data_IF_425145392996
#
_entry.id   IF_425145392996
#
_cell.length_a   1.000
_cell.length_b   1.000
_cell.length_c   1.000
_cell.angle_alpha   90.00
_cell.angle_beta   90.00
_cell.angle_gamma   90.00
#
_symmetry.space_group_name_H-M   'P 1'
#
loop_
_entity.id
_entity.type
_entity.pdbx_description
1 polymer ?
#
# COMPACT_ATOMS: atom_id res chain seq x y z
N UNK A 1 -2.24 13.76 -89.36
CA UNK A 1 -2.22 14.70 -87.89
C UNK A 1 -0.51 15.08 -88.02
N UNK A 2 -0.27 16.43 -87.90
CA UNK A 2 0.50 16.75 -87.29
C UNK A 2 1.35 15.84 -86.03
N UNK A 3 2.95 16.23 -85.37
CA UNK A 3 3.24 15.84 -84.05
C UNK A 3 2.41 17.02 -83.23
N UNK A 4 2.47 18.17 -83.25
CA UNK A 4 1.68 19.29 -82.50
C UNK A 4 0.22 18.53 -82.16
N UNK A 5 -0.49 18.59 -82.79
CA UNK A 5 -1.74 17.77 -82.46
C UNK A 5 -1.40 16.80 -80.83
N UNK A 6 -0.92 15.51 -81.59
CA UNK A 6 -0.62 14.51 -80.69
C UNK A 6 -0.04 14.90 -79.39
N UNK A 7 0.55 16.30 -79.41
CA UNK A 7 1.00 16.61 -77.81
C UNK A 7 0.26 17.21 -77.36
N UNK A 8 -0.77 18.18 -77.79
CA UNK A 8 -1.78 19.30 -77.19
C UNK A 8 -3.13 17.70 -76.81
N UNK A 9 -2.92 16.79 -77.38
CA UNK A 9 -4.04 15.85 -76.83
C UNK A 9 -3.58 15.17 -75.75
N UNK A 10 -2.33 14.80 -75.88
CA UNK A 10 -1.30 14.11 -74.75
C UNK A 10 -0.88 15.37 -73.30
N UNK A 11 -1.37 16.62 -73.74
CA UNK A 11 -1.25 16.78 -72.24
C UNK A 11 -2.73 17.09 -71.85
N UNK A 12 -3.88 17.51 -72.70
CA UNK A 12 -5.15 17.45 -71.93
C UNK A 12 -5.59 16.48 -71.51
N UNK A 13 -5.04 15.12 -72.00
CA UNK A 13 -4.99 13.45 -71.31
C UNK A 13 -4.58 13.95 -69.83
N UNK A 14 -3.28 14.46 -69.87
CA UNK A 14 -2.56 14.35 -68.79
C UNK A 14 -2.93 15.23 -67.64
N UNK A 15 -3.91 16.33 -68.11
CA UNK A 15 -4.50 17.77 -67.21
C UNK A 15 -5.56 16.78 -66.47
N UNK A 16 -6.47 15.76 -67.46
CA UNK A 16 -7.44 15.46 -66.91
C UNK A 16 -7.25 14.19 -65.81
N UNK A 17 -6.34 13.58 -66.19
CA UNK A 17 -5.92 12.21 -65.17
C UNK A 17 -5.39 12.97 -63.86
N UNK A 18 -4.76 13.70 -63.91
CA UNK A 18 -4.06 14.45 -62.50
C UNK A 18 -5.32 15.18 -61.93
N UNK A 19 -6.00 15.93 -62.11
CA UNK A 19 -7.41 16.13 -61.79
C UNK A 19 -8.24 14.94 -61.11
N UNK A 20 -8.75 14.12 -61.86
CA UNK A 20 -9.29 12.93 -61.41
C UNK A 20 -8.40 12.51 -59.79
N UNK A 21 -6.92 12.36 -60.50
CA UNK A 21 -6.39 11.94 -59.12
C UNK A 21 -6.21 12.92 -57.96
N UNK A 22 -6.32 14.43 -58.25
CA UNK A 22 -6.39 15.39 -56.91
C UNK A 22 -7.76 15.20 -56.15
N UNK A 23 -9.05 15.20 -57.20
CA UNK A 23 -10.07 14.97 -56.42
C UNK A 23 -10.49 13.45 -55.53
N UNK A 24 -9.78 12.21 -56.30
CA UNK A 24 -9.73 10.95 -55.36
C UNK A 24 -9.13 11.33 -54.47
N UNK A 25 -8.04 12.05 -54.24
CA UNK A 25 -7.28 12.69 -53.10
C UNK A 25 -8.12 12.77 -52.05
N UNK A 26 -8.88 14.06 -52.59
CA UNK A 26 -10.06 15.26 -51.73
C UNK A 26 -10.85 14.16 -50.97
N UNK A 27 -11.13 13.59 -51.74
CA UNK A 27 -12.34 12.22 -51.28
C UNK A 27 -12.20 11.03 -50.45
N UNK A 28 -10.81 10.71 -50.62
CA UNK A 28 -10.04 10.07 -49.07
C UNK A 28 -9.67 10.92 -47.80
N UNK A 29 -9.55 12.50 -48.26
CA UNK A 29 -9.30 13.27 -46.85
C UNK A 29 -10.52 13.43 -46.10
N UNK A 30 -11.46 13.85 -47.06
CA UNK A 30 -12.95 14.20 -46.71
C UNK A 30 -13.36 12.49 -45.56
N UNK A 31 -13.05 11.43 -46.27
CA UNK A 31 -13.51 10.55 -45.55
C UNK A 31 -12.64 10.00 -44.14
N UNK A 32 -11.69 10.42 -44.03
CA UNK A 32 -10.73 9.89 -43.64
C UNK A 32 -10.49 11.31 -41.61
N UNK A 33 -11.26 12.41 -42.38
CA UNK A 33 -11.85 13.31 -41.31
C UNK A 33 -13.01 12.99 -40.64
N UNK A 34 -14.05 12.74 -41.30
CA UNK A 34 -15.20 12.35 -40.76
C UNK A 34 -15.29 10.58 -39.85
N UNK A 35 -14.40 9.85 -40.27
CA UNK A 35 -13.45 8.71 -39.48
C UNK A 35 -13.30 9.18 -37.81
N UNK A 36 -12.38 9.82 -38.41
CA UNK A 36 -11.71 10.46 -37.52
C UNK A 36 -12.63 10.77 -36.46
N UNK A 37 -13.26 12.10 -37.01
CA UNK A 37 -13.95 12.96 -35.57
C UNK A 37 -15.43 11.32 -35.30
N UNK A 38 -15.61 10.62 -35.68
CA UNK A 38 -16.17 9.68 -34.71
C UNK A 38 -15.51 9.03 -33.77
N UNK A 39 -14.41 8.72 -34.11
CA UNK A 39 -13.99 7.97 -32.92
C UNK A 39 -13.58 8.76 -32.23
N UNK A 40 -13.26 10.43 -31.87
CA UNK A 40 -12.57 11.00 -31.09
C UNK A 40 -14.21 11.51 -30.07
N UNK A 41 -15.18 11.14 -30.18
CA UNK A 41 -16.80 11.47 -29.56
C UNK A 41 -16.75 12.87 -29.54
N UNK A 42 -16.17 13.75 -30.57
CA UNK A 42 -16.37 15.26 -30.61
C UNK A 42 -17.45 15.99 -30.99
N UNK A 43 -18.68 16.49 -30.27
CA UNK A 43 -19.84 17.11 -30.59
C UNK A 43 -19.86 17.32 -31.65
N UNK A 44 -20.74 16.32 -32.97
CA UNK A 44 -20.68 17.23 -34.49
C UNK A 44 -22.67 17.27 -34.74
N UNK A 45 -22.95 18.29 -35.42
CA UNK A 45 -23.87 18.40 -36.23
C UNK A 45 -24.11 16.93 -37.57
N UNK A 46 -23.20 16.52 -37.44
CA UNK A 46 -23.27 15.37 -38.55
C UNK A 46 -24.09 14.45 -38.04
N UNK A 47 -25.58 14.76 -38.57
CA UNK A 47 -27.07 13.56 -38.40
C UNK A 47 -26.66 11.77 -38.76
N UNK A 48 -25.62 11.76 -39.87
CA UNK A 48 -25.42 10.30 -39.83
C UNK A 48 -23.85 10.52 -40.39
N UNK A 49 -22.91 10.40 -39.71
CA UNK A 49 -21.39 10.15 -40.26
C UNK A 49 -20.80 8.99 -40.89
N UNK A 50 -21.63 7.96 -40.61
CA UNK A 50 -21.31 6.54 -41.35
C UNK A 50 -22.22 6.75 -43.37
N UNK A 51 -22.97 7.34 -43.47
CA UNK A 51 -24.09 7.53 -44.62
C UNK A 51 -23.06 8.59 -45.70
N UNK A 52 -22.43 10.03 -44.37
CA UNK A 52 -21.32 10.56 -45.07
C UNK A 52 -19.89 9.62 -45.75
N UNK A 53 -19.16 8.56 -44.84
CA UNK A 53 -18.50 8.11 -44.91
C UNK A 53 -19.02 6.99 -46.47
N UNK A 54 -19.90 6.52 -46.84
CA UNK A 54 -20.41 5.79 -47.90
C UNK A 54 -20.70 6.80 -48.81
N UNK A 55 -21.02 8.00 -49.08
CA UNK A 55 -20.78 8.69 -50.00
C UNK A 55 -19.71 9.35 -50.31
N UNK A 56 -18.76 9.49 -49.74
CA UNK A 56 -17.66 9.62 -49.93
C UNK A 56 -16.54 8.48 -50.56
N UNK A 57 -17.04 7.18 -50.23
CA UNK A 57 -16.37 5.82 -50.60
C UNK A 57 -16.72 5.61 -52.11
N UNK A 58 -18.10 6.08 -52.09
CA UNK A 58 -18.81 5.50 -53.15
C UNK A 58 -18.18 6.64 -54.29
N UNK A 59 -18.22 8.43 -54.23
CA UNK A 59 -17.75 9.00 -54.97
C UNK A 59 -16.59 8.46 -55.59
N UNK A 60 -15.85 8.39 -54.65
CA UNK A 60 -14.28 8.01 -54.98
C UNK A 60 -14.35 6.92 -55.91
N UNK A 61 -14.82 5.85 -55.33
CA UNK A 61 -15.03 4.39 -56.28
C UNK A 61 -15.28 5.31 -57.67
N UNK A 62 -16.04 5.70 -58.00
CA UNK A 62 -16.55 6.30 -59.34
C UNK A 62 -15.30 7.09 -59.77
N UNK A 63 -15.00 7.94 -59.13
CA UNK A 63 -13.61 8.97 -59.81
C UNK A 63 -12.57 7.74 -60.15
N UNK A 64 -12.06 7.01 -59.51
CA UNK A 64 -11.50 5.80 -60.16
C UNK A 64 -11.72 5.05 -61.33
N UNK A 65 -12.97 4.69 -61.45
CA UNK A 65 -13.56 3.84 -62.69
C UNK A 65 -13.53 5.10 -64.21
N UNK A 66 -13.92 5.84 -63.89
CA UNK A 66 -13.88 7.12 -64.94
C UNK A 66 -12.91 7.01 -66.05
N UNK A 67 -11.36 6.70 -65.58
CA UNK A 67 -10.66 6.69 -66.80
C UNK A 67 -10.72 5.94 -67.63
N UNK A 68 -11.50 4.49 -67.29
CA UNK A 68 -11.49 3.26 -67.69
C UNK A 68 -12.77 3.01 -68.86
N UNK A 69 -13.87 4.18 -68.18
CA UNK A 69 -15.27 4.25 -69.05
C UNK A 69 -14.91 5.33 -69.94
N UNK A 70 -14.51 5.87 -69.78
CA UNK A 70 -14.45 7.69 -70.58
C UNK A 70 -13.21 8.29 -71.14
N UNK A 71 -13.04 9.01 -72.45
CA UNK A 71 -12.40 9.34 -73.58
C UNK A 71 -12.26 10.76 -72.41
N UNK A 72 -11.06 11.38 -72.75
CA UNK A 72 -11.02 12.93 -72.10
C UNK A 72 -11.59 13.74 -73.53
N UNK A 73 -12.81 14.02 -73.22
CA UNK A 73 -13.38 14.55 -74.41
C UNK A 73 -13.79 15.81 -73.83
N UNK A 74 -13.53 17.20 -74.38
CA UNK A 74 -14.17 18.35 -73.84
C UNK A 74 -15.30 18.82 -72.66
N UNK A 75 -16.15 17.73 -72.47
CA UNK A 75 -17.59 17.58 -71.65
C UNK A 75 -16.99 17.17 -70.27
N UNK A 76 -16.53 15.77 -70.77
CA UNK A 76 -15.85 15.26 -69.16
C UNK A 76 -14.81 16.45 -68.34
N UNK A 77 -13.82 16.27 -69.26
CA UNK A 77 -12.41 17.25 -68.87
C UNK A 77 -13.30 18.90 -68.01
N UNK A 78 -13.86 19.34 -68.82
CA UNK A 78 -14.78 20.82 -68.30
C UNK A 78 -15.33 20.18 -66.78
N UNK A 79 -16.31 19.13 -67.05
CA UNK A 79 -16.92 18.60 -65.36
C UNK A 79 -15.82 18.72 -64.57
N UNK A 80 -14.10 17.48 -64.48
CA UNK A 80 -13.47 17.63 -63.63
C UNK A 80 -12.96 18.39 -62.97
N UNK A 81 -12.49 19.47 -64.05
CA UNK A 81 -12.24 20.70 -63.54
C UNK A 81 -12.94 21.53 -62.61
N UNK A 82 -14.55 21.47 -63.04
CA UNK A 82 -15.21 22.50 -61.95
C UNK A 82 -15.16 21.88 -60.71
N UNK A 83 -15.68 20.50 -60.93
CA UNK A 83 -15.12 19.57 -59.41
C UNK A 83 -14.16 20.07 -58.72
N UNK A 84 -12.84 19.99 -59.37
CA UNK A 84 -11.60 19.93 -58.55
C UNK A 84 -11.58 21.89 -58.00
N UNK A 85 -11.91 22.59 -58.91
CA UNK A 85 -12.28 23.83 -58.50
C UNK A 85 -12.83 24.02 -57.28
N UNK A 86 -14.43 23.19 -57.45
CA UNK A 86 -15.41 24.22 -56.13
C UNK A 86 -14.75 23.03 -54.99
N UNK A 87 -14.31 21.48 -55.04
CA UNK A 87 -13.70 21.07 -54.01
C UNK A 87 -12.53 22.07 -53.32
N UNK A 88 -11.65 22.54 -54.31
CA UNK A 88 -10.23 23.09 -53.66
C UNK A 88 -10.62 24.23 -53.18
N UNK A 89 -11.75 25.20 -53.78
CA UNK A 89 -12.74 26.62 -53.06
C UNK A 89 -12.93 26.03 -51.28
N UNK A 90 -13.14 24.86 -51.39
CA UNK A 90 -14.13 24.48 -49.46
C UNK A 90 -12.48 23.81 -48.75
N UNK A 91 -11.89 23.00 -49.79
CA UNK A 91 -10.42 22.18 -48.76
C UNK A 91 -9.31 23.04 -48.47
N UNK A 92 -9.57 23.83 -49.09
CA UNK A 92 -8.40 25.06 -49.37
C UNK A 92 -8.86 26.77 -48.58
N UNK A 93 -8.33 27.33 -47.78
CA UNK A 93 -8.30 28.61 -47.76
C UNK A 93 -7.65 29.42 -48.83
N UNK A 94 -7.96 30.80 -48.49
CA UNK A 94 -6.81 31.70 -49.39
C UNK A 94 -5.37 31.33 -48.96
N UNK A 95 -4.65 30.98 -49.46
CA UNK A 95 -2.85 30.45 -49.60
C UNK A 95 -2.83 28.85 -49.27
N UNK A 96 -3.97 28.33 -49.72
CA UNK A 96 -3.46 26.58 -49.74
C UNK A 96 -3.35 25.68 -48.55
N UNK A 97 -4.18 26.47 -47.43
CA UNK A 97 -3.41 25.75 -46.31
C UNK A 97 -4.76 25.22 -46.09
N UNK A 98 -5.09 23.81 -45.86
CA UNK A 98 -6.03 22.91 -45.64
C UNK A 98 -7.13 23.32 -44.59
N UNK A 99 -8.22 23.14 -44.99
CA UNK A 99 -9.56 23.23 -43.95
C UNK A 99 -9.97 22.37 -43.11
N UNK A 100 -9.20 22.24 -42.11
CA UNK A 100 -9.44 21.02 -41.20
C UNK A 100 -11.24 21.21 -40.52
N UNK A 101 -11.65 22.11 -40.93
CA UNK A 101 -13.18 22.93 -40.20
C UNK A 101 -13.83 22.52 -41.63
N UNK A 102 -13.65 21.79 -42.78
CA UNK A 102 -15.01 21.31 -43.57
C UNK A 102 -15.90 21.56 -43.42
N UNK A 103 -15.67 20.59 -42.51
CA UNK A 103 -17.26 19.63 -42.09
C UNK A 103 -17.69 20.09 -40.66
N UNK A 104 -17.41 21.18 -40.38
CA UNK A 104 -18.26 22.01 -39.54
C UNK A 104 -19.29 23.25 -40.13
N UNK A 105 -18.48 23.37 -41.17
CA UNK A 105 -19.60 24.59 -41.75
C UNK A 105 -20.43 23.92 -42.89
N UNK A 106 -21.69 23.97 -42.36
CA UNK A 106 -22.78 23.56 -43.21
C UNK A 106 -22.58 24.02 -44.55
N UNK A 107 -22.81 24.82 -44.74
CA UNK A 107 -22.35 25.45 -46.62
C UNK A 107 -21.85 24.85 -47.50
N UNK A 108 -20.17 24.38 -46.46
CA UNK A 108 -19.14 23.48 -46.79
C UNK A 108 -19.20 22.16 -47.00
N UNK A 109 -20.05 21.39 -46.43
CA UNK A 109 -20.57 20.08 -46.59
C UNK A 109 -21.61 19.67 -47.49
N UNK A 110 -22.64 20.63 -47.70
CA UNK A 110 -23.46 20.87 -48.80
C UNK A 110 -22.87 20.99 -49.83
N UNK A 111 -22.19 21.52 -50.17
CA UNK A 111 -21.05 21.96 -51.47
C UNK A 111 -20.27 20.55 -51.76
N UNK A 112 -19.89 19.70 -50.79
CA UNK A 112 -19.03 18.45 -51.01
C UNK A 112 -20.16 17.41 -51.21
N UNK A 113 -21.02 17.39 -50.24
CA UNK A 113 -21.92 16.77 -50.77
C UNK A 113 -22.81 17.08 -52.34
N UNK A 114 -22.85 17.98 -52.85
CA UNK A 114 -23.57 18.31 -54.43
C UNK A 114 -22.37 17.91 -55.29
N UNK A 115 -20.99 17.95 -54.93
CA UNK A 115 -20.34 17.51 -56.09
C UNK A 115 -20.33 15.80 -56.43
N UNK A 116 -20.09 15.19 -54.99
CA UNK A 116 -20.27 13.67 -54.90
C UNK A 116 -21.53 13.19 -55.41
N UNK A 117 -22.86 13.96 -54.74
CA UNK A 117 -23.76 13.40 -55.92
C UNK A 117 -23.78 13.83 -57.55
N UNK A 118 -23.34 14.69 -57.94
CA UNK A 118 -23.08 15.39 -59.29
C UNK A 118 -21.86 14.17 -60.14
N UNK A 119 -20.91 13.92 -59.21
CA UNK A 119 -19.81 12.47 -60.17
C UNK A 119 -20.75 11.44 -60.30
N UNK A 120 -21.71 11.06 -59.00
CA UNK A 120 -22.18 9.79 -59.53
C UNK A 120 -23.32 9.72 -60.09
N UNK A 121 -24.16 11.01 -60.77
CA UNK A 121 -25.42 11.09 -61.32
C UNK A 121 -24.66 11.24 -62.97
N UNK A 122 -22.92 11.81 -62.93
CA UNK A 122 -22.66 11.48 -64.17
C UNK A 122 -22.84 10.21 -64.59
N UNK A 123 -21.49 9.45 -63.47
CA UNK A 123 -20.94 8.19 -64.15
C UNK A 123 -22.12 7.19 -64.31
N UNK A 124 -23.42 7.49 -63.70
CA UNK A 124 -24.12 6.50 -63.83
C UNK A 124 -25.23 6.59 -65.12
N UNK A 125 -25.25 7.81 -65.53
CA UNK A 125 -26.07 8.39 -66.76
C UNK A 125 -24.88 7.93 -68.23
N UNK A 126 -24.04 7.91 -67.79
CA UNK A 126 -23.10 7.65 -68.74
C UNK A 126 -22.03 6.75 -69.11
N UNK A 127 -22.84 5.49 -67.89
CA UNK A 127 -22.24 3.88 -67.83
C UNK A 127 -22.06 3.43 -68.96
N UNK A 128 -22.70 3.38 -70.07
CA UNK A 128 -22.68 2.51 -71.39
C UNK A 128 -21.22 2.58 -71.77
N UNK A 129 -20.87 1.65 -72.46
CA UNK A 129 -19.57 0.98 -72.83
C UNK A 129 -19.97 1.62 -74.23
N UNK A 130 -18.96 2.49 -74.50
CA UNK A 130 -18.53 3.38 -76.17
C UNK A 130 -17.66 2.23 -76.38
N UNK A 131 -17.68 0.98 -77.31
CA UNK A 131 -16.77 0.24 -77.41
C UNK A 131 -16.24 -0.27 -77.18
N UNK A 132 -15.24 -2.00 -77.44
CA UNK A 132 -14.66 -2.39 -76.51
C UNK A 132 -13.04 -2.01 -76.86
N UNK A 133 -12.83 -0.72 -76.07
CA UNK A 133 -11.58 -0.23 -75.70
C UNK A 133 -10.54 -1.04 -75.66
N UNK A 134 -10.07 -1.45 -77.20
CA UNK A 134 -8.88 -2.12 -76.95
C UNK A 134 -7.33 -1.61 -76.88
N UNK A 135 -7.26 -0.15 -77.13
CA UNK A 135 -6.07 0.38 -77.32
C UNK A 135 -5.91 1.04 -75.20
N UNK A 136 -4.95 0.44 -74.95
CA UNK A 136 -3.89 0.87 -74.06
C UNK A 136 -4.12 0.17 -72.16
N UNK A 137 -3.87 -0.97 -72.60
CA UNK A 137 -3.91 -1.92 -71.64
C UNK A 137 -2.64 -1.07 -70.40
N UNK A 138 -1.64 -0.92 -71.05
CA UNK A 138 -0.47 -0.58 -69.82
C UNK A 138 -1.00 0.57 -69.20
N UNK A 139 -1.41 1.94 -70.17
CA UNK A 139 -1.87 3.36 -69.17
C UNK A 139 -2.75 3.50 -68.32
N UNK A 140 -4.19 2.64 -68.86
CA UNK A 140 -4.65 2.06 -67.57
C UNK A 140 -4.24 1.32 -66.43
N UNK A 141 -3.18 0.76 -66.58
CA UNK A 141 -2.78 0.08 -65.57
C UNK A 141 -1.89 0.97 -64.51
N UNK A 142 -1.32 1.77 -65.24
CA UNK A 142 -0.63 2.77 -64.59
C UNK A 142 -1.64 3.84 -63.77
N UNK A 143 -2.68 4.54 -64.19
CA UNK A 143 -3.23 5.24 -63.61
C UNK A 143 -3.89 4.23 -62.25
N UNK A 144 -4.58 3.13 -62.30
CA UNK A 144 -4.82 2.24 -61.48
C UNK A 144 -4.16 2.03 -60.14
N UNK A 145 -2.56 1.57 -60.82
CA UNK A 145 -1.65 1.77 -59.15
C UNK A 145 -1.49 3.12 -58.89
N UNK A 146 -1.32 4.69 -59.55
CA UNK A 146 -1.77 5.14 -58.68
C UNK A 146 -3.08 5.43 -57.49
N UNK A 147 -4.01 5.96 -58.17
CA UNK A 147 -5.21 5.50 -57.28
C UNK A 147 -5.00 4.33 -55.87
N UNK A 148 -4.69 2.92 -56.56
CA UNK A 148 -4.12 2.05 -55.67
C UNK A 148 -2.90 2.50 -54.45
N UNK A 149 -2.18 3.17 -54.68
CA UNK A 149 -1.05 4.08 -53.84
C UNK A 149 -1.39 4.95 -53.23
N UNK A 150 -2.38 5.93 -53.58
CA UNK A 150 -3.39 6.76 -52.67
C UNK A 150 -4.54 6.37 -51.69
N UNK A 151 -4.96 4.76 -52.19
CA UNK A 151 -5.70 4.02 -51.14
C UNK A 151 -4.77 3.33 -50.39
N UNK A 152 -3.94 3.06 -50.44
CA UNK A 152 -2.57 2.56 -49.28
C UNK A 152 -2.17 3.52 -48.70
N UNK A 153 -1.55 4.79 -48.85
CA UNK A 153 -1.36 5.67 -48.07
C UNK A 153 -2.23 6.46 -47.39
N UNK A 154 -3.20 6.41 -47.64
CA UNK A 154 -4.70 7.28 -46.71
C UNK A 154 -5.26 6.25 -45.55
N UNK A 155 -5.32 4.80 -45.92
CA UNK A 155 -5.48 3.82 -44.87
C UNK A 155 -4.52 3.47 -44.25
N UNK A 156 -3.04 3.59 -44.77
CA UNK A 156 -2.15 3.39 -43.55
C UNK A 156 -2.36 5.18 -42.48
N UNK A 157 -2.46 5.86 -42.93
CA UNK A 157 -2.73 6.95 -42.07
C UNK A 157 -3.71 7.14 -41.31
N UNK A 158 -5.08 6.55 -41.73
CA UNK A 158 -6.15 6.42 -40.84
C UNK A 158 -5.63 5.22 -39.97
N UNK A 159 -5.05 4.12 -40.16
CA UNK A 159 -4.53 3.32 -38.74
C UNK A 159 -4.10 3.71 -38.08
N UNK A 160 -2.64 4.40 -38.37
CA UNK A 160 -2.01 4.91 -37.92
C UNK A 160 -2.63 6.38 -36.66
N UNK A 161 -3.40 6.76 -36.92
CA UNK A 161 -4.17 7.50 -35.59
C UNK A 161 -4.96 7.10 -35.10
N UNK A 162 -5.75 5.95 -35.58
CA UNK A 162 -6.95 5.07 -34.72
C UNK A 162 -6.04 4.40 -33.64
N UNK A 163 -4.48 3.71 -33.77
CA UNK A 163 -3.86 3.27 -32.86
C UNK A 163 -3.43 4.37 -31.97
N UNK A 164 -2.91 5.25 -32.81
CA UNK A 164 -2.95 6.30 -31.63
C UNK A 164 -3.72 7.27 -30.12
N UNK A 165 -4.77 7.15 -31.00
CA UNK A 165 -6.38 6.94 -30.34
C UNK A 165 -6.18 6.17 -29.25
N UNK A 166 -6.29 4.49 -29.79
CA UNK A 166 -6.26 3.52 -28.57
C UNK A 166 -5.47 3.60 -27.73
N UNK A 167 -4.12 4.03 -27.82
CA UNK A 167 -2.73 4.09 -27.27
C UNK A 167 -3.29 4.87 -26.31
N UNK A 168 -3.64 6.06 -26.64
CA UNK A 168 -4.30 7.22 -25.59
C UNK A 168 -4.88 6.48 -24.23
N UNK A 169 -6.13 6.37 -24.82
CA UNK A 169 -7.00 5.60 -23.79
C UNK A 169 -6.36 4.13 -23.25
N UNK A 170 -5.50 3.62 -23.94
CA UNK A 170 -4.54 2.68 -22.75
C UNK A 170 -3.94 3.29 -21.82
N UNK A 171 -3.20 4.68 -22.12
CA UNK A 171 -2.28 5.05 -21.21
C UNK A 171 -3.83 5.85 -19.53
N UNK A 172 -4.35 6.21 -20.27
CA UNK A 172 -5.48 6.39 -19.32
C UNK A 172 -5.90 5.19 -18.62
N UNK A 173 -6.54 4.50 -19.09
CA UNK A 173 -6.59 3.23 -18.12
C UNK A 173 -5.37 2.97 -17.49
N UNK A 174 -4.47 2.75 -17.52
CA UNK A 174 -3.24 2.66 -17.09
C UNK A 174 -3.36 3.19 -15.94
N UNK A 175 -2.98 4.73 -15.96
CA UNK A 175 -2.88 5.23 -15.12
C UNK A 175 -4.01 5.54 -13.61
N UNK A 176 -5.00 5.49 -14.34
CA UNK A 176 -6.24 4.96 -13.08
C UNK A 176 -6.25 3.70 -12.42
N UNK A 177 -5.79 2.34 -13.22
CA UNK A 177 -5.24 1.20 -12.33
C UNK A 177 -3.88 1.36 -11.26
N UNK A 178 -2.94 2.45 -11.86
CA UNK A 178 -2.04 2.47 -11.15
C UNK A 178 -2.47 3.21 -10.09
N UNK A 179 -3.98 4.15 -10.04
CA UNK A 179 -4.47 4.94 -8.57
C UNK A 179 -4.78 4.08 -7.65
N UNK A 180 -5.50 2.85 -8.44
CA UNK A 180 -6.17 2.18 -7.68
C UNK A 180 -5.42 1.06 -7.14
N UNK A 181 -4.31 0.70 -7.45
CA UNK A 181 -2.96 -0.38 -7.02
C UNK A 181 -2.58 0.86 -5.37
N UNK A 182 -2.35 2.48 -5.58
CA UNK A 182 -1.73 3.14 -4.48
C UNK A 182 -3.02 2.99 -3.23
N UNK A 183 -4.23 3.12 -3.37
CA UNK A 183 -5.21 3.20 -2.79
C UNK A 183 -5.53 1.35 -2.43
N UNK A 184 -4.88 0.29 -2.59
CA UNK A 184 -5.03 -0.75 -2.16
C UNK A 184 -3.77 -1.00 -0.91
N UNK A 185 -2.39 -0.02 -1.34
CA UNK A 185 -1.31 -0.01 -0.76
C UNK A 185 -1.71 0.48 0.52
N UNK A 186 -2.65 2.00 0.36
CA UNK A 186 -3.06 2.41 1.89
C UNK A 186 -4.19 1.84 2.64
N UNK A 187 -4.73 0.90 1.70
CA UNK A 187 -5.89 -0.34 2.75
C UNK A 187 -5.00 -0.85 3.53
N UNK A 188 -3.95 -1.95 2.85
CA UNK A 188 -2.75 -2.49 3.71
C UNK A 188 -2.37 -2.13 4.65
N UNK A 189 -1.69 -1.35 4.62
CA UNK A 189 -0.98 -0.53 5.83
C UNK A 189 -1.93 -0.16 6.91
N UNK A 190 -3.07 0.20 6.14
CA UNK A 190 -4.27 0.60 7.48
C UNK A 190 -4.31 -0.85 8.39
N UNK A 191 -4.85 -1.65 7.68
CA UNK A 191 -5.03 -2.73 8.08
C UNK A 191 -3.70 -3.55 8.70
N UNK A 192 -2.90 -3.22 8.44
CA UNK A 192 -1.48 -3.98 9.34
C UNK A 192 -1.29 -3.23 10.43
N UNK A 193 -1.78 -1.80 10.62
CA UNK A 193 -1.26 -1.26 11.51
C UNK A 193 -2.39 -1.74 12.99
N UNK A 194 -3.81 -1.50 12.09
CA UNK A 194 -4.88 -2.40 12.83
C UNK A 194 -4.64 -3.44 13.84
N UNK A 195 -4.11 -4.55 12.71
CA UNK A 195 -3.39 -5.77 13.30
C UNK A 195 -2.62 -6.39 14.29
N UNK A 196 -1.87 -4.92 14.35
CA UNK A 196 -0.62 -4.63 15.47
C UNK A 196 -1.42 -4.26 16.57
N UNK A 197 -2.41 -3.30 16.34
CA UNK A 197 -3.07 -2.78 17.77
C UNK A 197 -3.67 -3.73 18.36
N UNK A 198 -4.52 -4.74 17.32
CA UNK A 198 -5.58 -5.64 17.69
C UNK A 198 -4.65 -6.96 18.48
N UNK A 199 -3.08 -7.53 17.88
CA UNK A 199 -2.73 -8.25 18.61
C UNK A 199 -2.03 -7.56 20.33
N UNK A 200 -1.38 -6.50 20.14
CA UNK A 200 -1.37 -5.72 21.53
C UNK A 200 -2.26 -5.84 22.82
N UNK A 201 -3.33 -5.55 22.01
CA UNK A 201 -4.74 -5.33 22.91
C UNK A 201 -4.61 -6.83 23.74
N UNK A 202 -4.96 -8.35 22.92
CA UNK A 202 -5.25 -9.52 23.04
C UNK A 202 -4.27 -9.89 23.88
N UNK A 203 -2.88 -9.54 23.44
CA UNK A 203 -1.67 -10.35 24.32
C UNK A 203 -2.07 -9.29 25.94
N UNK A 204 -2.27 -7.84 25.79
CA UNK A 204 -2.59 -7.19 27.23
C UNK A 204 -3.30 -7.85 28.07
N UNK A 205 -4.29 -8.16 27.51
CA UNK A 205 -5.69 -9.24 28.07
C UNK A 205 -5.15 -10.10 28.89
N UNK A 206 -4.62 -11.04 28.18
CA UNK A 206 -4.76 -12.28 28.65
C UNK A 206 -3.34 -12.13 29.76
N UNK A 207 -2.19 -11.04 29.54
CA UNK A 207 -0.97 -10.71 30.79
C UNK A 207 -1.90 -9.79 32.22
N UNK A 208 -2.89 -8.92 32.00
CA UNK A 208 -3.72 -8.72 32.96
C UNK A 208 -4.35 -9.97 33.57
N UNK A 209 -4.62 -10.99 33.47
CA UNK A 209 -5.41 -12.13 34.03
C UNK A 209 -3.97 -12.77 34.60
N UNK A 210 -3.16 -12.61 34.12
CA UNK A 210 -2.03 -13.79 34.88
C UNK A 210 -1.43 -12.74 35.53
N UNK A 211 -1.35 -11.46 35.32
CA UNK A 211 -0.89 -10.25 36.84
C UNK A 211 -1.76 -10.42 37.82
N UNK A 212 -2.98 -10.25 37.81
CA UNK A 212 -4.24 -10.58 38.89
C UNK A 212 -3.66 -12.15 39.95
N UNK A 213 -3.32 -12.68 39.39
CA UNK A 213 -3.20 -13.68 40.32
C UNK A 213 -1.58 -14.15 41.29
N UNK A 214 -0.70 -12.99 40.43
CA UNK A 214 0.65 -12.95 41.08
C UNK A 214 0.29 -11.56 42.55
N UNK A 215 -0.92 -10.78 42.06
CA UNK A 215 -1.18 -9.50 42.93
C UNK A 215 -1.62 -10.20 44.25
N UNK A 216 -2.62 -11.04 44.13
CA UNK A 216 -3.07 -11.75 45.27
C UNK A 216 -2.15 -12.37 45.58
N UNK A 217 -1.31 -13.00 45.14
CA UNK A 217 0.05 -13.93 46.10
C UNK A 217 0.31 -12.70 46.75
N UNK A 218 0.90 -11.62 45.96
CA UNK A 218 1.68 -10.49 46.61
C UNK A 218 0.82 -10.10 48.23
N UNK A 219 -0.05 -9.83 47.84
CA UNK A 219 -0.97 -9.06 48.99
C UNK A 219 -1.53 -10.37 50.02
N UNK A 220 -1.35 -11.54 49.84
CA UNK A 220 -1.16 -12.79 50.85
C UNK A 220 -0.21 -12.86 51.62
N UNK A 221 0.80 -13.36 50.92
CA UNK A 221 1.75 -13.78 51.38
C UNK A 221 2.74 -12.28 52.34
N UNK A 222 2.46 -11.04 52.10
CA UNK A 222 2.61 -9.77 52.55
C UNK A 222 1.74 -9.75 53.96
N UNK A 223 0.39 -9.71 53.71
CA UNK A 223 -0.47 -10.04 54.99
C UNK A 223 -0.36 -11.26 56.44
N UNK A 224 0.79 -12.43 55.51
CA UNK A 224 0.95 -13.19 56.31
C UNK A 224 2.18 -12.72 56.75
N UNK A 225 3.50 -12.32 56.28
CA UNK A 225 4.69 -11.47 56.59
C UNK A 225 4.30 -10.77 57.81
N UNK A 226 3.58 -10.04 57.77
CA UNK A 226 2.98 -8.63 58.96
C UNK A 226 2.32 -9.87 60.02
N UNK A 227 1.28 -10.52 59.86
CA UNK A 227 1.21 -10.97 60.92
C UNK A 227 2.48 -12.02 62.01
N UNK A 228 3.16 -12.66 60.79
CA UNK A 228 4.27 -13.35 61.53
C UNK A 228 5.58 -12.45 62.68
N UNK A 229 5.36 -10.89 61.98
CA UNK A 229 6.34 -10.04 62.47
C UNK A 229 5.89 -9.74 63.82
N UNK A 230 4.74 -9.51 63.54
CA UNK A 230 3.61 -8.68 65.30
C UNK A 230 3.47 -9.87 65.88
N UNK A 231 3.52 -11.36 65.58
CA UNK A 231 3.75 -12.41 66.52
C UNK A 231 5.17 -12.30 67.42
N UNK A 232 6.03 -12.10 66.27
CA UNK A 232 8.20 -12.10 67.08
C UNK A 232 7.87 -10.88 67.70
N UNK A 233 7.49 -9.34 67.31
CA UNK A 233 7.15 -8.79 68.40
C UNK A 233 6.52 -8.69 69.50
N UNK A 234 5.60 -9.07 69.75
CA UNK A 234 4.83 -9.77 70.80
C UNK A 234 5.70 -10.62 71.58
N UNK A 235 6.34 -11.46 71.02
CA UNK A 235 6.90 -12.40 71.92
C UNK A 235 8.37 -11.91 72.50
N UNK A 236 9.12 -10.89 71.58
CA UNK A 236 10.28 -10.46 72.08
C UNK A 236 10.45 -9.07 73.28
N UNK A 237 8.65 -8.10 73.35
CA UNK A 237 8.19 -7.59 74.19
C UNK A 237 7.65 -8.41 75.80
N UNK A 238 7.34 -9.54 75.37
CA UNK A 238 7.31 -10.49 76.56
C UNK A 238 8.41 -10.55 77.20
N UNK A 239 9.32 -11.14 76.70
CA UNK A 239 11.02 -11.00 76.85
C UNK A 239 11.34 -10.11 77.19
N UNK A 240 11.37 -8.62 76.94
CA UNK A 240 11.60 -7.48 76.87
C UNK A 240 11.44 -7.30 78.56
N UNK A 241 9.80 -7.43 78.56
CA UNK A 241 9.24 -7.22 80.15
C UNK A 241 9.67 -8.08 81.18
N UNK A 242 9.56 -9.64 80.62
CA UNK A 242 10.40 -10.65 81.95
C UNK A 242 11.68 -9.70 82.23
N UNK A 243 12.56 -10.38 81.69
CA UNK A 243 13.94 -9.28 81.50
C UNK A 243 14.03 -8.08 82.50
N UNK A 244 13.16 -7.15 82.31
CA UNK A 244 13.03 -5.97 82.79
C UNK A 244 12.62 -6.02 84.35
N UNK A 245 11.39 -6.55 84.44
CA UNK A 245 11.06 -6.95 85.80
C UNK A 245 12.18 -7.81 86.73
N UNK A 246 12.99 -8.86 85.88
CA UNK A 246 13.83 -9.64 86.63
C UNK A 246 14.98 -8.50 87.37
N UNK A 247 15.23 -7.70 86.26
CA UNK A 247 16.51 -6.48 87.25
C UNK A 247 15.74 -5.36 87.58
N UNK A 248 14.48 -5.13 87.50
CA UNK A 248 14.27 -4.09 88.42
C UNK A 248 13.74 -4.38 90.01
N UNK A 249 13.33 -5.63 90.24
CA UNK A 249 13.10 -5.85 91.43
C UNK A 249 14.13 -5.98 92.19
N UNK A 250 15.36 -6.90 92.09
CA UNK A 250 16.25 -7.27 92.77
C UNK A 250 16.97 -5.34 92.99
N UNK A 251 16.86 -4.64 92.14
CA UNK A 251 17.42 -3.25 92.38
C UNK A 251 16.83 -2.77 93.41
N UNK A 252 15.51 -2.55 93.36
CA UNK A 252 14.46 -2.16 94.21
C UNK A 252 14.79 -2.30 95.80
N UNK A 253 14.65 -4.01 95.98
CA UNK A 253 14.88 -4.67 96.70
C UNK A 253 16.38 -3.84 97.52
N UNK A 254 17.47 -4.10 96.44
CA UNK A 254 18.55 -3.55 97.35
C UNK A 254 18.27 -1.71 97.60
N UNK A 255 17.96 -0.71 96.93
CA UNK A 255 17.58 0.31 97.05
C UNK A 255 17.10 0.82 98.55
N UNK A 256 15.86 -0.37 98.88
CA UNK A 256 14.80 -0.23 99.91
C UNK A 256 15.95 -0.81 100.96
N UNK A 257 16.56 -1.51 100.60
CA UNK A 257 17.66 -2.01 101.53
C UNK A 257 18.62 -1.33 102.23
N UNK A 258 19.36 -0.49 101.31
CA UNK A 258 19.90 0.99 101.63
C UNK A 258 19.73 2.07 102.33
N UNK A 259 18.65 2.21 102.00
CA UNK A 259 17.41 3.21 102.62
C UNK A 259 17.20 2.84 104.28
N UNK A 260 16.88 1.29 104.70
CA UNK A 260 16.70 0.90 106.07
C UNK A 260 17.75 1.23 106.79
N UNK A 261 18.89 0.18 105.81
CA UNK A 261 19.76 -0.36 106.88
C UNK A 261 21.41 -0.03 106.48
N UNK A 262 21.40 0.99 105.67
CA UNK A 262 22.50 1.78 105.09
C UNK A 262 23.76 0.62 104.31
N UNK A 263 23.94 -0.55 103.72
CA UNK A 263 23.72 -1.35 103.29
C UNK A 263 23.08 -1.79 101.60
N UNK A 264 24.20 -1.94 100.53
CA UNK A 264 23.23 -2.45 99.68
C UNK A 264 23.27 -3.78 99.79
N UNK A 265 22.02 -4.40 100.37
CA UNK A 265 21.87 -5.71 100.20
C UNK A 265 20.88 -6.34 99.58
N UNK A 266 21.32 -7.32 98.55
CA UNK A 266 20.05 -7.68 97.51
C UNK A 266 19.98 -9.16 97.94
N UNK A 267 18.82 -10.05 97.46
CA UNK A 267 18.52 -11.09 97.54
C UNK A 267 19.50 -11.79 96.79
N UNK A 268 20.12 -13.44 97.36
CA UNK A 268 20.93 -14.01 96.38
C UNK A 268 20.73 -14.48 95.81
N UNK A 269 21.64 -15.03 94.05
CA UNK A 269 21.23 -14.82 93.57
C UNK A 269 20.63 -16.84 93.19
N UNK A 270 19.41 -17.02 93.61
CA UNK A 270 19.10 -18.07 93.56
C UNK A 270 18.85 -18.91 92.33
N UNK A 271 18.25 -20.04 92.61
CA UNK A 271 18.55 -21.51 91.25
C UNK A 271 17.21 -20.92 90.35
N UNK A 272 16.27 -19.97 90.80
CA UNK A 272 15.05 -19.43 90.34
C UNK A 272 15.51 -18.48 89.56
N UNK A 273 16.60 -17.83 89.46
CA UNK A 273 17.40 -16.64 88.68
C UNK A 273 17.76 -17.31 87.64
N UNK A 274 18.35 -18.33 87.71
CA UNK A 274 18.71 -19.36 86.60
C UNK A 274 17.62 -19.99 86.00
N UNK A 275 16.61 -20.65 86.24
CA UNK A 275 15.40 -21.36 85.83
C UNK A 275 15.00 -20.24 85.10
N UNK A 276 14.71 -18.86 85.19
CA UNK A 276 13.68 -17.85 84.35
C UNK A 276 15.15 -17.39 83.59
N UNK A 277 16.26 -17.33 83.78
CA UNK A 277 17.22 -17.05 82.58
C UNK A 277 17.29 -18.14 81.41
N UNK A 278 16.96 -19.50 81.93
CA UNK A 278 16.47 -20.34 80.64
C UNK A 278 15.63 -20.44 80.12
N UNK A 279 14.05 -20.16 81.08
CA UNK A 279 13.14 -19.90 80.46
C UNK A 279 13.05 -18.94 79.18
N UNK A 280 14.03 -17.74 79.57
CA UNK A 280 13.50 -16.00 78.27
C UNK A 280 14.73 -16.93 77.22
N UNK A 281 15.62 -17.62 77.33
CA UNK A 281 16.30 -18.39 76.86
C UNK A 281 15.97 -19.29 75.46
N UNK A 282 14.89 -19.58 75.98
CA UNK A 282 13.86 -20.63 75.73
C UNK A 282 12.78 -20.17 74.84
N UNK A 283 12.03 -19.00 75.20
CA UNK A 283 11.31 -18.41 74.57
C UNK A 283 11.98 -17.18 73.31
N UNK A 284 13.23 -17.37 73.47
CA UNK A 284 13.69 -16.47 72.02
C UNK A 284 13.58 -17.28 71.04
N UNK A 285 13.66 -19.00 71.22
CA UNK A 285 13.68 -19.87 70.09
C UNK A 285 12.21 -19.30 68.87
N UNK A 286 11.04 -19.29 68.91
CA UNK A 286 10.02 -19.09 69.21
C UNK A 286 9.58 -17.75 68.33
N UNK A 287 10.53 -17.00 68.88
CA UNK A 287 10.16 -15.69 68.22
C UNK A 287 11.35 -15.36 67.18
N UNK A 288 12.86 -15.92 67.65
CA UNK A 288 13.21 -16.31 66.12
C UNK A 288 12.58 -17.12 65.05
N UNK A 289 11.85 -17.84 65.20
CA UNK A 289 11.45 -18.73 64.37
C UNK A 289 10.19 -17.67 63.48
N UNK A 290 9.58 -17.12 64.19
CA UNK A 290 8.50 -16.31 63.93
C UNK A 290 9.26 -15.16 62.89
N UNK A 291 10.60 -14.39 63.20
CA UNK A 291 11.20 -13.86 62.93
C UNK A 291 11.67 -13.95 61.34
N UNK A 292 11.92 -15.65 61.28
CA UNK A 292 12.82 -16.01 60.29
C UNK A 292 11.48 -16.49 59.24
N UNK A 293 10.07 -16.73 59.18
CA UNK A 293 9.19 -17.19 58.46
C UNK A 293 8.64 -15.77 58.20
N UNK A 294 8.35 -14.55 59.00
CA UNK A 294 8.60 -13.52 58.30
C UNK A 294 9.28 -13.28 57.31
N UNK A 295 10.14 -12.93 57.56
CA UNK A 295 11.25 -12.98 56.33
C UNK A 295 11.31 -13.32 55.55
N UNK A 296 11.01 -15.10 55.12
CA UNK A 296 10.74 -15.35 54.02
C UNK A 296 9.27 -15.68 53.16
N UNK A 297 8.34 -15.26 53.92
CA UNK A 297 7.30 -14.68 53.23
C UNK A 297 7.09 -13.57 52.86
N UNK A 298 7.93 -12.27 53.28
CA UNK A 298 8.73 -11.28 52.57
C UNK A 298 9.16 -11.37 51.08
N UNK A 299 10.10 -12.48 51.18
CA UNK A 299 10.73 -12.71 50.14
C UNK A 299 9.94 -13.14 48.87
N UNK A 300 8.78 -14.40 49.49
CA UNK A 300 7.81 -14.59 48.35
C UNK A 300 7.59 -13.82 47.52
N UNK A 301 6.64 -12.59 48.92
CA UNK A 301 6.00 -11.68 47.88
C UNK A 301 6.50 -10.60 46.68
N UNK A 302 7.70 -9.98 47.42
CA UNK A 302 8.87 -9.20 46.89
C UNK A 302 8.54 -10.20 45.23
N UNK A 303 9.08 -11.36 45.48
CA UNK A 303 9.31 -12.53 44.18
C UNK A 303 8.33 -12.18 43.26
N UNK A 304 6.77 -12.54 44.12
CA UNK A 304 5.22 -12.16 43.30
C UNK A 304 5.29 -10.91 42.55
N UNK A 305 5.99 -9.85 43.20
CA UNK A 305 5.62 -8.40 43.47
C UNK A 305 6.22 -8.09 42.02
N UNK A 306 7.46 -8.71 41.63
CA UNK A 306 8.55 -8.21 40.81
C UNK A 306 7.92 -8.89 39.62
N UNK A 307 7.57 -10.42 39.39
CA UNK A 307 6.86 -11.14 38.44
C UNK A 307 5.77 -10.40 37.77
N UNK A 308 5.04 -9.89 38.75
CA UNK A 308 3.80 -8.86 38.32
C UNK A 308 3.62 -7.80 37.11
N UNK A 309 5.14 -6.88 37.84
CA UNK A 309 5.45 -5.97 37.19
C UNK A 309 6.29 -6.48 35.68
N UNK A 310 7.29 -7.68 35.53
CA UNK A 310 7.48 -7.98 34.43
C UNK A 310 6.28 -8.33 33.37
N UNK A 311 5.50 -9.01 33.53
CA UNK A 311 4.22 -9.55 33.23
C UNK A 311 3.42 -8.29 32.55
N UNK A 312 3.67 -6.86 33.59
CA UNK A 312 3.10 -5.60 33.08
C UNK A 312 3.65 -4.98 31.89
N UNK A 313 5.10 -5.29 32.07
CA UNK A 313 5.31 -4.66 31.39
C UNK A 313 5.67 -5.20 29.69
N UNK A 314 5.53 -6.64 29.66
CA UNK A 314 5.84 -7.82 28.41
C UNK A 314 5.19 -7.32 27.50
N UNK A 315 3.96 -7.09 27.15
CA UNK A 315 2.73 -6.69 25.90
C UNK A 315 3.72 -5.97 25.08
N UNK A 316 4.48 -4.58 25.83
CA UNK A 316 4.91 -3.37 25.13
C UNK A 316 6.08 -3.77 24.89
N UNK A 317 6.47 -5.28 25.49
CA UNK A 317 8.23 -5.53 24.37
C UNK A 317 7.96 -6.69 23.83
N UNK A 318 7.45 -7.43 23.47
CA UNK A 318 6.45 -8.03 22.55
C UNK A 318 5.68 -7.59 21.69
N UNK A 319 5.16 -6.45 21.29
CA UNK A 319 4.04 -5.46 20.51
C UNK A 319 5.40 -5.13 19.13
N UNK A 320 6.74 -5.19 19.36
CA UNK A 320 7.55 -4.42 18.27
C UNK A 320 8.40 -6.01 17.48
N UNK A 321 8.23 -6.84 18.14
CA UNK A 321 8.90 -8.33 17.38
C UNK A 321 7.85 -9.24 16.86
N UNK A 322 8.34 -9.80 15.56
CA UNK A 322 7.98 -10.70 14.83
C UNK A 322 7.56 -11.57 15.48
N UNK A 323 6.51 -12.57 14.43
CA UNK A 323 5.45 -13.52 15.42
C UNK A 323 6.48 -14.42 15.70
N UNK A 324 7.36 -15.31 14.87
CA UNK A 324 8.54 -16.03 15.79
C UNK A 324 9.15 -15.45 16.89
N UNK A 325 9.59 -14.19 17.15
CA UNK A 325 10.63 -13.82 17.97
C UNK A 325 9.50 -13.84 19.30
N UNK A 326 8.63 -13.19 19.05
CA UNK A 326 7.24 -13.50 19.68
C UNK A 326 6.99 -14.61 20.71
N UNK A 327 7.11 -15.79 19.73
CA UNK A 327 6.48 -17.38 20.09
C UNK A 327 7.73 -17.78 20.75
N UNK A 328 9.43 -17.43 20.53
CA UNK A 328 10.28 -17.86 21.44
C UNK A 328 10.18 -17.11 22.64
N UNK A 329 10.04 -15.88 23.19
CA UNK A 329 10.24 -15.41 23.78
C UNK A 329 9.18 -15.64 24.64
N UNK A 330 7.87 -15.83 24.00
CA UNK A 330 6.67 -16.59 25.18
C UNK A 330 7.30 -17.97 25.50
N UNK A 331 7.66 -18.63 25.19
CA UNK A 331 8.14 -20.32 24.84
C UNK A 331 9.77 -20.05 26.45
N UNK A 332 10.55 -18.93 26.40
CA UNK A 332 11.57 -18.67 27.50
C UNK A 332 10.53 -17.96 28.69
N UNK A 333 10.26 -17.82 28.70
CA UNK A 333 9.15 -16.86 30.06
C UNK A 333 8.20 -18.08 30.13
N UNK A 334 7.68 -19.03 29.68
CA UNK A 334 7.00 -20.21 30.43
C UNK A 334 7.96 -20.68 31.06
N UNK A 335 8.72 -21.32 30.59
CA UNK A 335 10.27 -21.78 30.87
C UNK A 335 10.43 -20.99 32.49
N UNK A 336 10.48 -19.88 32.75
CA UNK A 336 11.05 -18.72 33.45
C UNK A 336 9.93 -19.02 34.35
N UNK A 337 9.04 -18.52 34.60
CA UNK A 337 7.49 -18.04 35.27
C UNK A 337 6.71 -19.56 35.57
N UNK A 338 6.66 -20.29 34.45
CA UNK A 338 6.40 -21.38 35.42
C UNK A 338 6.69 -22.61 35.59
N UNK A 339 7.04 -23.35 36.79
CA UNK A 339 7.33 -24.17 37.72
C UNK A 339 8.59 -23.74 38.02
N UNK A 340 8.91 -22.45 38.72
CA UNK A 340 10.00 -21.74 39.41
C UNK A 340 9.57 -21.71 40.91
N UNK A 341 9.34 -22.76 41.56
CA UNK A 341 8.65 -23.28 43.45
C UNK A 341 9.30 -21.37 43.87
N UNK A 342 8.29 -20.98 44.21
CA UNK A 342 8.52 -19.75 44.89
C UNK A 342 8.83 -19.84 46.53
N UNK A 343 8.78 -21.29 46.66
CA UNK A 343 9.59 -21.60 47.87
C UNK A 343 10.58 -22.08 48.10
N UNK A 344 11.24 -22.54 47.05
CA UNK A 344 12.34 -22.85 46.87
C UNK A 344 14.12 -22.52 47.72
N UNK A 345 14.22 -21.97 48.54
CA UNK A 345 15.71 -21.92 49.16
C UNK A 345 16.02 -22.94 49.09
N UNK A 346 16.98 -23.50 47.90
CA UNK A 346 18.39 -24.20 47.80
C UNK A 346 19.11 -23.62 47.42
N UNK A 347 19.74 -23.17 48.91
CA UNK A 347 20.95 -23.12 49.37
C UNK A 347 21.74 -22.18 48.74
N UNK A 348 21.78 -20.85 48.16
CA UNK A 348 22.91 -19.62 47.60
C UNK A 348 21.99 -18.80 48.26
N UNK A 349 21.88 -17.61 49.03
CA UNK A 349 22.00 -16.47 49.83
C UNK A 349 23.13 -15.64 49.11
N UNK A 350 23.81 -15.83 47.85
CA UNK A 350 25.24 -15.41 47.57
C UNK A 350 25.14 -15.10 46.17
N UNK A 351 24.52 -15.80 45.35
CA UNK A 351 24.65 -16.13 44.10
C UNK A 351 23.55 -15.16 42.82
N UNK A 352 22.07 -15.16 43.36
CA UNK A 352 21.17 -15.04 42.60
C UNK A 352 21.20 -13.68 41.87
N UNK A 353 21.52 -12.49 42.69
CA UNK A 353 21.30 -11.17 42.18
C UNK A 353 22.54 -11.19 41.46
N UNK A 354 23.51 -11.80 41.26
CA UNK A 354 24.61 -12.47 40.30
C UNK A 354 24.36 -12.66 38.63
N UNK A 355 23.49 -14.15 38.98
CA UNK A 355 23.36 -14.59 37.84
C UNK A 355 21.95 -13.99 37.42
N UNK A 356 21.35 -13.34 38.19
CA UNK A 356 20.00 -12.40 37.69
C UNK A 356 20.59 -11.44 36.48
N UNK A 357 21.73 -10.66 37.38
CA UNK A 357 22.27 -9.65 36.57
C UNK A 357 23.06 -9.76 35.09
N UNK A 358 23.88 -10.82 35.28
CA UNK A 358 24.59 -11.82 34.37
C UNK A 358 23.83 -12.29 33.21
N UNK A 359 22.61 -12.61 33.49
CA UNK A 359 21.26 -13.10 32.71
C UNK A 359 20.42 -12.05 31.98
N UNK A 360 20.32 -10.85 32.82
CA UNK A 360 19.78 -9.60 32.09
C UNK A 360 21.15 -8.67 31.03
N UNK A 361 22.49 -9.17 31.62
CA UNK A 361 23.59 -8.50 30.79
C UNK A 361 23.83 -9.39 29.54
N UNK A 362 23.65 -10.53 29.72
CA UNK A 362 23.73 -11.33 28.28
C UNK A 362 22.17 -11.96 27.78
N UNK A 363 21.20 -11.19 28.10
CA UNK A 363 19.75 -11.04 27.56
C UNK A 363 20.00 -9.54 26.40
N UNK A 364 21.02 -8.69 27.03
CA UNK A 364 20.75 -7.23 26.76
C UNK A 364 22.14 -7.38 25.81
N UNK A 365 22.99 -8.14 25.65
CA UNK A 365 24.09 -8.11 24.90
C UNK A 365 23.33 -8.49 23.81
N UNK A 366 22.79 -10.01 23.43
CA UNK A 366 22.10 -10.93 22.59
C UNK A 366 20.97 -9.69 22.00
N UNK A 367 20.18 -8.85 22.27
CA UNK A 367 19.08 -7.72 22.21
C UNK A 367 20.50 -6.83 21.37
N UNK A 368 21.59 -6.24 21.79
CA UNK A 368 21.95 -5.12 21.13
C UNK A 368 23.19 -6.01 19.75
N UNK A 369 23.50 -7.25 19.74
CA UNK A 369 24.02 -7.90 18.74
C UNK A 369 22.72 -7.68 17.41
N UNK A 370 21.39 -8.26 18.01
CA UNK A 370 20.59 -8.60 17.05
C UNK A 370 20.31 -6.96 16.24
N UNK A 371 19.90 -6.17 16.94
CA UNK A 371 20.09 -4.64 16.68
C UNK A 371 20.85 -4.28 16.03
N UNK A 372 22.39 -4.39 15.89
CA UNK A 372 23.39 -3.78 15.13
C UNK A 372 23.91 -4.74 14.20
N UNK A 373 22.62 -6.21 14.00
CA UNK A 373 22.90 -7.09 12.81
C UNK A 373 21.54 -6.75 11.77
N UNK A 374 20.68 -6.19 12.22
CA UNK A 374 18.95 -5.39 11.80
C UNK A 374 20.12 -3.86 11.07
N UNK A 375 21.33 -3.12 11.69
CA UNK A 375 21.43 -1.98 11.09
C UNK A 375 22.73 -2.37 9.99
N UNK A 376 23.17 -3.58 9.95
CA UNK A 376 24.43 -3.98 8.82
C UNK A 376 23.42 -4.75 7.77
N UNK A 377 22.40 -5.17 7.80
CA UNK A 377 21.79 -5.79 6.69
C UNK A 377 20.78 -4.24 6.10
N UNK A 378 20.85 -3.16 6.27
CA UNK A 378 19.88 -2.16 5.71
C UNK A 378 21.32 -1.59 5.52
N UNK A 379 22.61 -1.46 5.37
CA UNK A 379 23.59 -0.79 5.13
C UNK A 379 25.06 -1.22 4.44
N UNK A 380 24.64 -1.56 2.89
CA UNK A 380 24.99 -1.99 2.05
C UNK A 380 24.79 -1.47 0.34
N UNK A 381 25.54 -0.93 0.04
CA UNK A 381 25.39 -0.35 -1.47
C UNK A 381 25.52 -1.33 -2.43
#
# INVERSE_FOLDING_TARGET
>A
MSDETKKIDELQKNLYENNLLEIYKLLLILRNIVKFEKINRRDFYLNDPDKLIEEFVTGASYIKEIPLYFSPDTEISDLVQDWLVRLNEVMYQAHGVFNSYVLKSQKDLITVRLIVEEIINYFNNNKEPKAPFNSKSYENKLIAERFRSLDITYDNILMAKELSANLEQIKINFNENLKQSENVKEIFTAIENQYHGFNAFVEKNYNDETKKIYDAIYKHEYGLADNYRNYATIVFIIIAIIATLNFLVPTIEGIINYFKIGEFKTSPIDVLFFLKAIFMLLLTAPGWYFARESSKHRQVAYKAKIISSELSALPFYLADLDVEDRREMRKKMADKFFGQELYNDKKNETTDLSEQTKATTETLKVVSTLLNQQSKTTGKP
#
